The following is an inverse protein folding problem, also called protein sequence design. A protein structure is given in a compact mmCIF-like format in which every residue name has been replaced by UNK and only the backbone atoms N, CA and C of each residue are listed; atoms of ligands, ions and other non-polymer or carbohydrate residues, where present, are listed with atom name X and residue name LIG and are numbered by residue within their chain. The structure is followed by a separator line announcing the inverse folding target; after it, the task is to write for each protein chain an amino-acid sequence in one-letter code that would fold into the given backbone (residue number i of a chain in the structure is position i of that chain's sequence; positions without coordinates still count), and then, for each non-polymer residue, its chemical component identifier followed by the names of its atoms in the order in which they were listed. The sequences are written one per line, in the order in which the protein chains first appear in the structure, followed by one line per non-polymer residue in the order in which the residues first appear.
data_IF_177015058235
#
_entry.id   IF_177015058235
#
_cell.length_a   1.000
_cell.length_b   1.000
_cell.length_c   1.000
_cell.angle_alpha   90.00
_cell.angle_beta   90.00
_cell.angle_gamma   90.00
#
_symmetry.space_group_name_H-M   'P 1'
#
loop_
_entity.id
_entity.type
_entity.pdbx_description
1 polymer ?
#
# COMPACT_ATOMS: atom_id res chain seq x y z
N UNK A 1 -4.85 14.23 -14.17
CA UNK A 1 -3.85 13.86 -12.91
C UNK A 1 -2.71 14.89 -13.28
N UNK A 2 -1.81 14.46 -11.98
CA UNK A 2 -0.56 15.63 -11.79
C UNK A 2 0.73 14.85 -11.87
N UNK A 3 1.21 14.50 -13.24
CA UNK A 3 2.33 13.00 -12.88
C UNK A 3 3.50 13.88 -12.19
N UNK A 4 3.91 14.89 -11.69
CA UNK A 4 5.12 15.04 -10.75
C UNK A 4 4.70 14.91 -10.01
N UNK A 5 3.40 15.58 -9.29
CA UNK A 5 3.08 15.17 -8.18
C UNK A 5 2.82 13.77 -7.42
N UNK A 6 2.60 12.18 -8.40
CA UNK A 6 2.30 10.89 -8.28
C UNK A 6 3.84 10.44 -8.52
N UNK A 7 5.10 11.08 -9.20
CA UNK A 7 6.35 11.01 -8.79
C UNK A 7 7.03 11.25 -7.57
N UNK A 8 6.69 12.29 -7.04
CA UNK A 8 6.95 12.27 -5.55
C UNK A 8 6.16 11.50 -4.27
N UNK A 9 5.25 10.46 -4.93
CA UNK A 9 4.63 9.73 -3.64
C UNK A 9 5.40 7.91 -4.03
N UNK A 10 6.49 7.97 -5.47
CA UNK A 10 7.10 6.93 -5.35
C UNK A 10 8.59 6.56 -5.53
N UNK A 11 9.43 6.81 -4.33
CA UNK A 11 10.72 7.18 -4.24
C UNK A 11 11.54 6.89 -4.90
N UNK A 12 11.57 5.50 -5.71
CA UNK A 12 13.00 5.02 -6.72
C UNK A 12 12.84 5.86 -7.70
N UNK A 13 11.39 6.72 -7.92
CA UNK A 13 11.43 7.61 -8.97
C UNK A 13 12.14 8.87 -9.05
N UNK A 14 12.82 9.02 -7.76
CA UNK A 14 13.69 10.12 -7.61
C UNK A 14 15.08 9.71 -7.60
N UNK A 15 15.47 8.73 -7.90
CA UNK A 15 16.89 8.16 -7.71
C UNK A 15 17.23 6.97 -9.39
N UNK A 16 16.08 6.55 -9.79
CA UNK A 16 16.45 5.69 -10.77
C UNK A 16 15.18 5.88 -11.93
N UNK A 17 15.81 5.85 -13.39
CA UNK A 17 14.73 5.49 -14.49
C UNK A 17 14.13 4.04 -14.26
N UNK A 18 12.85 3.54 -13.64
CA UNK A 18 12.27 2.32 -13.13
C UNK A 18 11.35 1.77 -14.44
N UNK A 19 12.10 0.95 -15.34
CA UNK A 19 11.30 0.25 -16.54
C UNK A 19 11.14 -1.18 -16.06
N UNK A 20 10.51 -1.70 -14.71
CA UNK A 20 10.31 -2.99 -14.50
C UNK A 20 9.03 -3.33 -13.41
N UNK A 21 8.67 -2.37 -13.87
CA UNK A 21 6.78 -2.18 -13.08
C UNK A 21 5.93 -3.63 -13.28
N UNK A 22 6.01 -3.68 -14.78
CA UNK A 22 5.48 -5.24 -14.44
C UNK A 22 6.03 -6.28 -13.50
N UNK A 23 7.30 -6.33 -13.65
CA UNK A 23 8.05 -7.50 -12.75
C UNK A 23 7.68 -6.90 -10.96
N UNK A 24 7.57 -5.82 -10.38
CA UNK A 24 7.60 -5.75 -9.62
C UNK A 24 7.32 -4.34 -9.29
N UNK A 25 5.88 -3.82 -9.20
CA UNK A 25 5.42 -2.54 -8.94
C UNK A 25 6.52 -1.64 -7.57
N UNK A 26 7.13 -0.61 -7.48
CA UNK A 26 7.36 0.44 -6.55
C UNK A 26 6.09 0.72 -5.60
N UNK A 27 6.01 0.23 -4.22
CA UNK A 27 5.51 0.82 -3.10
C UNK A 27 5.05 2.65 -3.49
N UNK A 28 3.95 3.05 -3.40
CA UNK A 28 4.37 4.42 -2.66
C UNK A 28 3.92 4.66 -1.32
N UNK A 29 4.39 6.20 -0.80
CA UNK A 29 4.84 6.52 0.91
C UNK A 29 3.80 6.04 1.35
N UNK A 30 2.40 6.45 0.88
CA UNK A 30 1.27 6.01 1.82
C UNK A 30 1.14 4.35 2.12
N UNK A 31 1.85 3.60 1.09
CA UNK A 31 1.74 1.78 1.22
C UNK A 31 2.80 1.84 2.07
N UNK A 32 3.85 2.49 1.87
CA UNK A 32 5.13 2.27 2.90
C UNK A 32 5.13 2.40 4.08
N UNK A 33 3.99 3.36 4.56
CA UNK A 33 3.86 4.03 6.13
C UNK A 33 2.48 2.47 6.13
N UNK A 34 2.17 2.00 5.74
CA UNK A 34 0.50 1.53 6.39
C UNK A 34 1.46 -0.15 6.52
N UNK A 35 2.83 -0.40 5.62
CA UNK A 35 3.54 -1.47 6.08
C UNK A 35 4.24 -1.38 7.61
N UNK A 36 5.31 -0.36 7.55
CA UNK A 36 5.84 -0.09 8.90
C UNK A 36 4.95 0.17 10.09
N UNK A 37 3.61 0.66 9.65
CA UNK A 37 2.44 0.52 10.88
C UNK A 37 2.20 -0.98 11.51
N UNK A 38 1.87 -1.51 10.39
CA UNK A 38 1.60 -3.52 10.27
C UNK A 38 2.78 -3.92 10.96
N UNK A 39 4.13 -3.58 10.69
CA UNK A 39 5.05 -4.73 11.43
C UNK A 39 5.42 -4.14 12.68
N UNK A 40 4.94 -2.69 12.79
CA UNK A 40 5.19 -2.32 14.00
C UNK A 40 4.10 -2.38 15.46
N UNK A 41 3.13 -2.31 14.96
CA UNK A 41 1.91 -3.36 15.40
C UNK A 41 2.09 -4.99 16.33
N UNK A 42 2.42 -5.86 14.98
CA UNK A 42 2.68 -7.02 15.02
C UNK A 42 4.33 -7.13 16.12
N UNK A 43 4.89 -6.55 16.06
CA UNK A 43 6.27 -6.55 16.61
C UNK A 43 5.84 -6.41 18.52
N UNK A 44 4.56 -5.22 18.36
CA UNK A 44 4.50 -4.60 19.64
C UNK A 44 3.30 -5.52 20.70
N UNK A 45 2.05 -6.58 19.82
CA UNK A 45 1.32 -6.77 20.39
C UNK A 45 1.18 -8.35 19.65
N UNK A 46 2.27 -8.87 18.81
CA UNK A 46 1.58 -9.91 18.01
C UNK A 46 0.18 -10.14 17.85
N UNK A 47 -0.20 -10.89 17.29
CA UNK A 47 -1.65 -11.03 16.58
C UNK A 47 -2.42 -9.89 16.78
N UNK A 48 -2.87 -8.61 16.52
CA UNK A 48 -3.96 -7.87 16.70
C UNK A 48 -5.26 -8.11 15.88
N UNK A 49 -6.26 -9.11 16.06
CA UNK A 49 -6.94 -9.41 15.15
C UNK A 49 -7.95 -8.29 15.59
N UNK A 50 -8.02 -8.27 16.03
CA UNK A 50 -9.49 -7.25 16.74
C UNK A 50 -9.27 -5.99 15.76
N UNK A 51 -8.58 -5.10 15.47
CA UNK A 51 -7.98 -4.22 14.89
C UNK A 51 -7.81 -4.55 13.24
N UNK A 52 -7.00 -5.53 12.74
CA UNK A 52 -6.68 -5.72 11.40
C UNK A 52 -7.56 -6.56 11.22
N UNK A 53 -8.93 -7.25 11.56
CA UNK A 53 -10.03 -8.08 10.74
C UNK A 53 -10.96 -6.80 10.01
N UNK A 54 -11.28 -5.64 10.71
CA UNK A 54 -11.93 -4.84 10.28
C UNK A 54 -10.95 -4.74 8.90
N UNK A 55 -10.03 -4.00 8.99
CA UNK A 55 -9.16 -3.30 7.38
C UNK A 55 -9.07 -4.33 6.65
N UNK A 56 -8.83 -5.81 7.24
CA UNK A 56 -9.25 -6.61 5.89
C UNK A 56 -10.39 -6.74 5.73
N UNK A 57 -11.81 -6.91 6.02
CA UNK A 57 -12.81 -6.79 5.71
C UNK A 57 -12.93 -5.63 4.58
N UNK A 58 -12.66 -4.31 4.75
CA UNK A 58 -12.69 -2.97 4.39
C UNK A 58 -11.92 -3.43 2.92
N UNK A 59 -10.64 -3.74 2.90
CA UNK A 59 -9.94 -3.89 2.00
C UNK A 59 -10.44 -4.65 0.77
N UNK A 60 -10.87 -5.97 1.18
CA UNK A 60 -11.70 -6.65 0.20
C UNK A 60 -13.12 -6.04 -0.25
N UNK A 61 -13.53 -5.10 0.63
CA UNK A 61 -15.09 -4.51 -0.42
C UNK A 61 -14.41 -3.05 -1.21
N UNK A 62 -13.18 -2.99 -0.67
CA UNK A 62 -12.10 -1.71 -1.68
C UNK A 62 -11.89 -2.03 -2.91
N UNK A 63 -11.60 -3.33 -2.64
CA UNK A 63 -10.64 -3.93 -4.01
C UNK A 63 -12.26 -4.89 -4.93
N UNK A 64 -12.74 -4.80 -4.43
CA UNK A 64 -14.30 -5.48 -5.20
C UNK A 64 -14.75 -4.09 -5.74
N UNK A 65 -15.21 -2.92 -5.31
CA UNK A 65 -15.51 -1.57 -5.73
C UNK A 65 -14.54 -1.42 -7.48
N UNK A 66 -13.02 -1.88 -6.89
CA UNK A 66 -12.34 -1.37 -8.08
C UNK A 66 -11.91 -2.14 -9.02
N UNK A 67 -12.90 -3.63 -9.01
CA UNK A 67 -13.20 -4.84 -10.28
C UNK A 67 -14.33 -4.70 -10.67
N UNK A 68 -14.88 -3.30 -10.42
CA UNK A 68 -16.54 -3.81 -10.61
C UNK A 68 -17.68 -4.09 -10.20
N UNK A 69 -16.82 -4.93 -9.00
CA UNK A 69 -18.51 -5.36 -7.81
C UNK A 69 -19.22 -4.81 -7.37
N UNK A 70 -20.17 -5.15 -6.52
CA UNK A 70 -20.85 -4.22 -5.71
C UNK A 70 -20.63 -4.18 -4.71
#
# INVERSE_FOLDING_TARGET
MNIDLVRKQIPVTSRRAYFDNAGTGPPSIPVLNAINEFMADWREYGENWEEWLPLIIESRRQFGKMIGGV
#
